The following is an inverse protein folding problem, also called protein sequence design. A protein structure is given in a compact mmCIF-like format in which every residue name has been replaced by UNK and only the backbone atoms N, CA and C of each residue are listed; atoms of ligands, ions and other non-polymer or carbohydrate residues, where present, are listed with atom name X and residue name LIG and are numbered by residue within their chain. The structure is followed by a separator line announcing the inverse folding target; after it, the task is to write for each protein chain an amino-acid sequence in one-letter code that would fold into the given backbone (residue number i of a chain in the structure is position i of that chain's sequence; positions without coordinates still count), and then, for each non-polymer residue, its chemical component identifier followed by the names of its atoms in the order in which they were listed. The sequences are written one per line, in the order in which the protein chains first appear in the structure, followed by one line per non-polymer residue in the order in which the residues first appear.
data_IF_255474297044
#
_entry.id   IF_255474297044
#
_cell.length_a   1.000
_cell.length_b   1.000
_cell.length_c   1.000
_cell.angle_alpha   90.00
_cell.angle_beta   90.00
_cell.angle_gamma   90.00
#
_symmetry.space_group_name_H-M   'P 1'
#
loop_
_entity.id
_entity.type
_entity.pdbx_description
1 polymer ?
#
# COMPACT_ATOMS: atom_id res chain seq x y z
N UNK A 1 16.80 7.73 -4.04
CA UNK A 1 15.35 6.86 -4.76
C UNK A 1 16.48 5.77 -4.79
N UNK A 2 16.08 4.64 -4.25
CA UNK A 2 16.05 3.37 -4.51
C UNK A 2 15.97 2.73 -5.79
N UNK A 3 16.85 1.99 -6.37
CA UNK A 3 16.91 1.54 -7.68
C UNK A 3 15.91 2.08 -8.93
N UNK A 4 16.25 2.30 -10.01
CA UNK A 4 15.32 2.32 -10.97
C UNK A 4 14.46 0.81 -10.92
N UNK A 5 14.53 -0.29 -10.96
CA UNK A 5 13.50 -1.70 -10.67
C UNK A 5 12.45 -0.99 -9.96
N UNK A 6 12.57 -0.37 -9.05
CA UNK A 6 11.51 -0.09 -8.16
C UNK A 6 10.51 1.44 -8.90
N UNK A 7 10.69 1.24 -10.19
CA UNK A 7 9.97 1.86 -10.91
C UNK A 7 8.43 1.93 -11.23
N UNK A 8 8.03 0.44 -11.03
CA UNK A 8 6.29 1.02 -10.55
C UNK A 8 5.86 1.54 -9.18
N UNK A 9 6.89 2.22 -8.14
CA UNK A 9 6.40 2.53 -7.15
C UNK A 9 6.01 4.10 -7.34
N UNK A 10 7.03 4.60 -8.32
CA UNK A 10 7.20 6.07 -8.98
C UNK A 10 5.88 6.22 -9.97
N UNK A 11 6.25 5.06 -10.88
CA UNK A 11 5.32 5.47 -12.05
C UNK A 11 5.72 6.76 -13.07
N UNK A 12 4.59 6.52 -14.02
CA UNK A 12 5.53 7.39 -15.23
C UNK A 12 4.81 9.32 -14.86
N UNK A 13 4.71 9.32 -13.66
CA UNK A 13 4.35 10.65 -13.18
C UNK A 13 5.45 11.26 -13.20
N UNK A 14 6.89 11.04 -12.73
CA UNK A 14 8.02 11.64 -12.84
C UNK A 14 8.60 12.07 -13.68
N UNK A 15 8.31 11.77 -15.17
CA UNK A 15 8.77 12.45 -16.41
C UNK A 15 7.93 13.88 -16.61
N UNK A 16 6.72 13.83 -15.92
CA UNK A 16 5.68 14.97 -15.81
C UNK A 16 6.48 16.60 -15.45
N UNK A 17 7.02 15.83 -14.05
CA UNK A 17 7.70 16.82 -12.98
C UNK A 17 8.81 17.86 -13.91
N UNK A 18 8.32 18.75 -13.62
CA UNK A 18 9.48 19.98 -14.30
C UNK A 18 10.82 20.11 -13.77
N UNK A 19 11.97 20.26 -14.47
CA UNK A 19 13.31 20.09 -13.85
C UNK A 19 14.18 18.32 -14.29
N UNK A 20 15.13 18.75 -13.52
CA UNK A 20 15.96 17.55 -13.51
C UNK A 20 15.89 16.30 -12.15
N UNK A 21 15.45 15.52 -12.40
CA UNK A 21 15.47 14.39 -11.58
C UNK A 21 16.52 13.36 -11.80
N UNK A 22 17.39 12.91 -10.76
CA UNK A 22 18.42 12.05 -10.56
C UNK A 22 18.02 11.21 -9.39
N UNK A 23 18.31 10.18 -9.88
CA UNK A 23 18.25 9.15 -8.82
C UNK A 23 19.26 8.45 -7.84
N UNK A 24 19.21 8.13 -6.62
CA UNK A 24 20.57 7.91 -5.38
C UNK A 24 20.10 6.33 -5.35
N UNK A 25 20.91 5.72 -5.75
CA UNK A 25 20.61 4.19 -5.45
C UNK A 25 21.75 3.74 -4.51
N UNK A 26 22.72 4.32 -4.23
CA UNK A 26 23.81 4.16 -2.74
C UNK A 26 24.18 5.51 -2.17
N UNK A 27 24.17 5.33 -1.08
CA UNK A 27 24.68 6.47 -0.22
C UNK A 27 24.68 6.16 1.40
N UNK A 28 25.72 6.51 2.26
CA UNK A 28 25.75 6.14 3.29
C UNK A 28 25.12 7.12 4.15
N UNK A 29 25.35 6.87 5.69
CA UNK A 29 25.39 8.21 6.55
C UNK A 29 25.61 9.31 6.37
N UNK A 30 26.80 9.93 5.86
CA UNK A 30 27.24 10.93 5.33
C UNK A 30 26.61 11.65 4.07
N UNK A 31 25.83 11.08 3.73
CA UNK A 31 25.22 11.22 2.35
C UNK A 31 24.70 12.76 2.60
N UNK A 32 24.93 13.91 1.79
CA UNK A 32 24.38 15.29 1.63
C UNK A 32 23.71 15.75 0.57
N UNK A 33 22.23 16.16 0.43
CA UNK A 33 21.50 16.65 -0.77
C UNK A 33 22.77 17.42 -1.14
N UNK A 34 23.26 17.74 -2.90
CA UNK A 34 23.79 18.39 -3.53
C UNK A 34 22.88 19.82 -3.34
N UNK A 35 24.07 21.13 -3.33
CA UNK A 35 23.46 22.78 -3.29
C UNK A 35 22.58 22.53 -4.31
N UNK A 36 22.39 22.46 -5.46
CA UNK A 36 21.03 23.11 -6.47
C UNK A 36 19.83 21.75 -5.60
N UNK A 37 19.83 20.79 -4.96
CA UNK A 37 18.97 19.77 -4.78
C UNK A 37 17.50 20.54 -4.07
N UNK A 38 16.44 20.83 -5.12
CA UNK A 38 14.93 21.48 -4.28
C UNK A 38 14.33 20.43 -3.59
N UNK A 39 14.41 19.18 -3.69
CA UNK A 39 13.62 18.49 -3.29
C UNK A 39 14.37 17.30 -3.49
N UNK A 40 14.24 16.07 -2.17
CA UNK A 40 14.21 14.94 -1.97
C UNK A 40 12.85 14.11 -1.83
N UNK A 41 12.66 13.01 -2.84
CA UNK A 41 11.67 11.95 -2.64
C UNK A 41 11.74 10.49 -1.90
N UNK A 42 11.53 10.24 -1.30
CA UNK A 42 11.93 8.23 -1.30
C UNK A 42 10.68 8.24 -0.16
N UNK A 43 10.35 6.63 -0.24
CA UNK A 43 9.47 5.97 0.65
C UNK A 43 10.29 5.27 1.61
N UNK A 44 11.42 5.04 1.97
CA UNK A 44 12.47 4.89 2.74
C UNK A 44 12.62 5.21 3.68
N UNK A 45 11.41 5.12 4.78
CA UNK A 45 12.00 5.82 6.77
C UNK A 45 12.36 5.06 7.41
N UNK A 46 12.79 3.65 7.42
CA UNK A 46 13.21 2.83 7.90
C UNK A 46 14.88 2.78 8.19
N UNK A 47 15.46 2.27 7.24
CA UNK A 47 16.91 2.31 7.01
C UNK A 47 17.67 3.35 7.95
N UNK A 48 18.42 3.02 8.74
CA UNK A 48 19.52 4.21 9.13
C UNK A 48 19.46 5.04 8.51
N UNK A 49 20.34 4.76 7.36
CA UNK A 49 21.28 5.38 6.17
C UNK A 49 20.11 6.36 5.98
N UNK A 50 19.02 6.05 5.40
CA UNK A 50 17.87 6.64 5.02
C UNK A 50 17.29 7.86 6.22
N UNK A 51 16.95 7.64 7.20
CA UNK A 51 16.87 8.24 7.96
C UNK A 51 17.99 9.29 8.13
N UNK A 52 19.14 9.09 8.38
CA UNK A 52 20.27 10.30 8.05
C UNK A 52 20.47 11.17 7.04
N UNK A 53 20.02 10.39 5.64
CA UNK A 53 19.57 11.29 4.43
C UNK A 53 18.64 12.16 4.81
N UNK A 54 17.56 11.79 5.61
CA UNK A 54 16.25 12.87 5.77
C UNK A 54 16.54 13.62 6.60
N UNK A 55 18.14 13.19 7.65
CA UNK A 55 17.83 14.57 8.62
C UNK A 55 19.13 15.72 7.86
N UNK A 56 19.52 15.09 7.10
CA UNK A 56 20.80 16.16 6.62
C UNK A 56 20.43 16.93 5.59
N UNK A 57 19.41 16.62 4.84
CA UNK A 57 18.27 16.85 3.96
C UNK A 57 17.60 18.21 4.85
N UNK A 58 16.72 18.24 6.02
CA UNK A 58 16.24 18.84 6.91
C UNK A 58 17.53 20.14 7.71
N UNK A 59 18.02 19.67 7.84
CA UNK A 59 19.69 20.38 8.38
C UNK A 59 20.01 21.30 7.31
N UNK A 60 19.97 21.16 5.58
CA UNK A 60 20.30 21.82 5.00
C UNK A 60 19.23 22.44 3.91
N UNK A 61 17.75 22.72 5.15
CA UNK A 61 16.52 23.24 4.61
C UNK A 61 16.02 22.65 3.13
N UNK A 62 16.23 21.33 3.06
CA UNK A 62 15.88 21.13 1.78
C UNK A 62 14.27 20.18 1.94
N UNK A 63 13.60 20.18 0.97
CA UNK A 63 12.37 19.57 1.80
C UNK A 63 12.36 17.82 1.37
N UNK A 64 11.86 17.24 2.40
CA UNK A 64 11.37 15.55 1.84
C UNK A 64 10.57 15.33 1.62
N UNK A 65 9.82 15.06 0.61
CA UNK A 65 8.62 14.22 0.50
C UNK A 65 8.64 12.35 0.23
N UNK A 66 7.89 12.23 1.60
CA UNK A 66 7.95 10.72 1.47
C UNK A 66 6.57 9.98 0.73
N UNK A 67 6.90 8.69 0.17
CA UNK A 67 5.62 8.27 -0.40
C UNK A 67 5.43 7.05 0.54
N UNK A 68 4.12 6.76 0.74
CA UNK A 68 3.08 5.91 0.75
C UNK A 68 3.08 4.78 -0.48
N UNK A 69 3.82 3.31 -0.27
CA UNK A 69 3.44 2.40 -1.06
C UNK A 69 2.11 1.88 -1.65
N UNK A 70 1.25 1.87 -0.65
CA UNK A 70 0.37 0.93 -0.25
C UNK A 70 -0.37 1.00 1.18
N UNK A 71 -1.27 0.32 1.55
CA UNK A 71 -2.03 0.08 3.01
C UNK A 71 -0.91 0.08 3.94
N UNK A 72 -1.16 0.48 4.77
CA UNK A 72 -0.30 0.54 5.71
C UNK A 72 -0.55 -0.11 7.16
N UNK A 73 -0.56 -1.74 7.75
CA UNK A 73 -0.84 -2.15 8.53
C UNK A 73 -1.06 -1.40 9.82
N UNK A 74 -1.92 -1.71 10.70
CA UNK A 74 -1.82 -1.43 11.93
C UNK A 74 -0.72 -1.17 12.80
N UNK A 75 -0.48 -2.38 13.16
CA UNK A 75 0.70 -3.25 13.43
C UNK A 75 2.56 -2.22 13.13
N UNK A 76 2.05 -2.03 11.57
CA UNK A 76 3.49 -1.49 11.17
C UNK A 76 3.63 0.46 11.97
N UNK A 77 2.30 0.81 11.97
CA UNK A 77 2.65 2.21 12.74
C UNK A 77 3.06 2.20 14.11
N UNK A 78 3.34 1.17 14.46
CA UNK A 78 3.77 0.93 16.33
C UNK A 78 4.81 -0.14 16.30
N UNK A 79 4.80 -1.02 15.29
CA UNK A 79 5.86 -1.93 15.23
C UNK A 79 6.89 -2.33 14.31
N UNK A 80 8.10 -1.68 14.47
CA UNK A 80 9.48 -1.91 13.38
C UNK A 80 10.60 -2.33 13.48
N UNK A 81 10.86 -4.00 12.63
CA UNK A 81 11.78 -4.62 12.78
C UNK A 81 13.20 -4.10 13.45
N UNK A 82 13.28 -2.94 12.57
CA UNK A 82 14.49 -2.49 12.38
C UNK A 82 15.19 -1.30 13.22
N UNK A 83 13.77 -0.53 13.99
CA UNK A 83 14.14 0.48 15.33
C UNK A 83 12.50 -0.19 15.78
N UNK A 84 13.35 0.48 17.71
CA UNK A 84 12.61 0.06 18.96
C UNK A 84 11.85 1.89 18.94
N UNK A 85 10.93 0.97 19.80
CA UNK A 85 9.44 2.28 19.51
C UNK A 85 9.64 2.59 18.85
N UNK A 86 9.31 3.01 17.59
CA UNK A 86 9.14 3.41 16.57
C UNK A 86 8.32 2.51 15.05
N UNK A 87 7.75 3.25 14.50
CA UNK A 87 6.21 2.15 13.27
C UNK A 87 6.91 2.91 12.13
N UNK A 88 6.44 1.98 10.93
CA UNK A 88 6.37 2.87 9.43
C UNK A 88 5.80 4.05 9.65
N UNK A 89 6.29 5.08 9.22
CA UNK A 89 5.48 6.66 9.28
C UNK A 89 5.33 6.97 10.75
N UNK A 90 6.07 6.30 11.92
CA UNK A 90 5.76 6.38 13.11
C UNK A 90 7.13 6.54 13.93
N UNK A 91 7.75 8.35 13.84
CA UNK A 91 7.53 9.28 13.63
C UNK A 91 7.61 9.75 12.03
N UNK A 92 6.25 10.25 11.18
CA UNK A 92 6.83 11.17 9.47
C UNK A 92 8.12 12.43 9.93
N UNK A 93 9.00 11.43 9.17
CA UNK A 93 10.58 12.23 9.03
C UNK A 93 10.81 13.05 8.42
N UNK A 94 9.86 12.90 7.48
CA UNK A 94 9.77 14.06 6.47
C UNK A 94 9.38 15.36 6.32
N UNK A 95 9.13 16.23 5.67
CA UNK A 95 8.29 17.39 5.89
C UNK A 95 6.91 16.81 5.13
N UNK A 96 6.14 16.22 4.57
CA UNK A 96 5.12 15.87 3.94
C UNK A 96 5.19 14.26 3.15
N UNK A 97 3.70 13.55 3.54
CA UNK A 97 4.07 12.29 3.32
C UNK A 97 2.19 12.03 2.33
N UNK A 98 2.82 11.73 1.04
CA UNK A 98 1.69 11.51 0.10
C UNK A 98 1.16 10.12 0.87
N UNK A 99 -0.23 10.69 1.35
CA UNK A 99 -0.83 9.29 1.46
C UNK A 99 -1.88 8.66 0.42
N UNK A 100 -2.06 7.52 0.43
CA UNK A 100 -2.89 7.23 -0.56
C UNK A 100 -3.88 6.87 -0.65
N UNK A 101 -5.03 7.12 0.74
CA UNK A 101 -6.20 7.94 0.40
C UNK A 101 -6.63 8.56 1.92
N UNK A 102 -7.87 8.62 2.32
CA UNK A 102 -8.55 9.74 3.33
C UNK A 102 -8.49 8.50 4.40
N UNK A 103 -8.77 7.76 4.60
CA UNK A 103 -8.88 6.66 5.70
C UNK A 103 -7.20 6.42 6.32
N UNK A 104 -5.86 6.81 5.08
CA UNK A 104 -4.80 6.71 5.75
C UNK A 104 -3.81 8.32 6.18
N UNK A 105 -4.89 9.18 5.87
CA UNK A 105 -4.57 10.74 5.92
C UNK A 105 -5.14 10.49 7.59
N UNK A 106 -6.45 10.68 7.82
CA UNK A 106 -7.27 10.44 9.12
C UNK A 106 -6.41 9.45 10.08
N UNK A 107 -6.24 8.13 9.78
CA UNK A 107 -5.10 7.38 10.84
C UNK A 107 -3.61 7.60 11.25
N UNK A 108 -3.04 8.36 10.56
CA UNK A 108 -2.16 8.97 10.73
C UNK A 108 -2.00 10.39 11.37
N UNK A 109 -2.88 11.13 10.93
CA UNK A 109 -2.79 12.22 11.69
C UNK A 109 -3.57 12.59 13.07
N UNK A 110 -4.56 11.17 13.30
CA UNK A 110 -4.65 10.95 15.02
C UNK A 110 -3.66 11.12 16.15
N UNK A 111 -2.29 10.49 15.05
CA UNK A 111 -1.23 10.53 16.03
C UNK A 111 -0.65 11.92 16.31
N UNK A 112 -0.76 12.14 17.68
CA UNK A 112 0.22 13.31 18.13
C UNK A 112 1.17 13.96 17.42
N UNK A 113 1.34 15.13 16.73
CA UNK A 113 2.39 16.14 16.17
C UNK A 113 2.25 15.37 14.62
N UNK A 114 1.71 14.31 14.07
CA UNK A 114 1.43 14.66 12.59
C UNK A 114 0.27 15.26 11.86
N UNK A 115 -0.20 15.95 12.51
CA UNK A 115 -1.34 16.79 11.68
C UNK A 115 -0.76 18.06 10.92
N UNK A 116 -1.44 18.32 9.75
CA UNK A 116 -0.65 18.65 8.56
C UNK A 116 0.24 18.34 7.51
N UNK A 117 1.24 17.12 8.04
CA UNK A 117 2.14 16.73 7.34
C UNK A 117 1.62 15.61 5.77
N UNK A 118 0.43 14.83 6.36
CA UNK A 118 -0.56 14.01 5.50
C UNK A 118 -1.05 14.77 3.71
N UNK A 119 -0.50 14.43 3.12
CA UNK A 119 -1.48 14.99 1.45
C UNK A 119 -2.49 13.67 1.13
N UNK A 120 -3.45 13.52 0.69
CA UNK A 120 -4.57 13.25 0.22
C UNK A 120 -3.80 12.56 -1.38
N UNK A 121 -2.96 11.80 -2.01
CA UNK A 121 -2.08 11.83 -3.02
C UNK A 121 -2.87 10.40 -4.25
N UNK A 122 -3.13 9.55 -3.49
CA UNK A 122 -3.60 8.24 -4.19
C UNK A 122 -1.90 7.59 -4.59
N UNK A 123 -2.37 6.51 -5.37
CA UNK A 123 -1.43 5.62 -6.14
C UNK A 123 -1.59 5.39 -7.16
N UNK A 124 -0.23 6.39 -7.70
CA UNK A 124 0.25 6.46 -9.26
C UNK A 124 -0.12 5.57 -9.97
N UNK A 125 0.68 4.40 -9.70
CA UNK A 125 0.34 2.91 -10.36
C UNK A 125 -0.69 2.74 -10.84
N UNK A 126 -1.85 3.23 -10.37
CA UNK A 126 -3.06 3.17 -10.35
C UNK A 126 -3.96 3.45 -11.35
N UNK A 127 -3.11 4.65 -11.99
CA UNK A 127 -4.09 5.22 -12.79
C UNK A 127 -3.98 4.78 -14.73
N UNK A 128 -3.69 3.77 -14.59
CA UNK A 128 -3.34 3.07 -15.65
C UNK A 128 -3.38 1.75 -15.33
N UNK A 129 -4.22 1.63 -14.62
CA UNK A 129 -4.35 -0.14 -14.03
C UNK A 129 -6.03 -0.42 -14.29
N UNK A 130 -5.77 -0.85 -15.98
CA UNK A 130 -7.12 -1.64 -16.15
C UNK A 130 -6.84 -2.58 -16.37
N UNK A 131 -7.98 -3.34 -15.86
CA UNK A 131 -7.95 -5.24 -16.29
C UNK A 131 -9.34 -5.13 -17.43
N UNK A 132 -8.88 -5.24 -18.66
CA UNK A 132 -9.68 -6.26 -19.59
C UNK A 132 -10.38 -7.17 -18.78
N UNK A 133 -11.55 -7.07 -18.94
CA UNK A 133 -12.36 -8.53 -17.86
C UNK A 133 -12.74 -9.75 -19.49
N UNK A 134 -11.55 -10.24 -18.76
CA UNK A 134 -11.38 -11.76 -19.48
C UNK A 134 -12.44 -12.16 -19.01
N UNK A 135 -13.43 -12.90 -19.79
CA UNK A 135 -14.86 -13.60 -19.30
C UNK A 135 -13.93 -15.40 -18.64
N UNK A 136 -13.19 -15.37 -17.69
CA UNK A 136 -13.04 -16.51 -17.39
C UNK A 136 -13.51 -17.41 -17.28
N UNK A 137 -14.04 -18.88 -18.56
CA UNK A 137 -15.11 -19.21 -18.12
C UNK A 137 -15.01 -20.24 -17.16
N UNK A 138 -14.35 -20.76 -16.31
CA UNK A 138 -14.16 -21.51 -14.78
C UNK A 138 -14.11 -20.10 -13.99
N UNK A 139 -15.21 -19.78 -13.10
CA UNK A 139 -14.89 -18.91 -11.88
C UNK A 139 -13.57 -19.48 -11.17
N UNK A 140 -12.60 -18.32 -10.48
CA UNK A 140 -11.59 -18.75 -9.70
C UNK A 140 -11.28 -17.92 -8.63
N UNK A 141 -10.88 -17.97 -7.61
CA UNK A 141 -10.64 -17.01 -6.13
C UNK A 141 -8.75 -16.86 -6.67
N UNK A 142 -8.37 -15.95 -6.32
CA UNK A 142 -7.13 -15.61 -5.60
C UNK A 142 -7.17 -15.03 -4.71
N UNK A 143 -6.26 -16.29 -3.73
CA UNK A 143 -5.49 -15.84 -2.41
C UNK A 143 -4.44 -15.04 -2.10
N UNK A 144 -4.49 -14.57 -1.90
CA UNK A 144 -2.77 -13.41 -1.18
C UNK A 144 -2.18 -13.13 0.08
N UNK A 145 -1.60 -13.30 0.00
CA UNK A 145 -0.72 -12.76 1.15
C UNK A 145 0.39 -12.03 1.36
N UNK A 146 0.67 -10.93 2.69
CA UNK A 146 1.77 -10.34 2.03
C UNK A 146 3.06 -10.97 2.07
N UNK A 147 3.77 -10.12 1.48
CA UNK A 147 5.90 -10.54 1.93
C UNK A 147 6.04 -11.21 3.10
N UNK A 148 5.74 -10.35 3.82
CA UNK A 148 5.60 -10.38 4.96
C UNK A 148 4.85 -10.53 6.87
N UNK A 149 4.22 -11.84 6.10
CA UNK A 149 2.61 -11.41 6.76
C UNK A 149 2.51 -11.46 8.14
N UNK A 150 3.58 -11.70 9.50
CA UNK A 150 3.39 -12.02 10.50
C UNK A 150 4.39 -10.47 11.42
N UNK A 151 3.97 -10.38 12.81
CA UNK A 151 4.95 -9.90 13.50
C UNK A 151 5.64 -10.44 14.84
N UNK A 152 4.37 -11.47 15.00
CA UNK A 152 4.92 -12.50 16.09
C UNK A 152 5.02 -13.83 16.18
N UNK A 153 5.47 -14.85 16.75
CA UNK A 153 4.81 -15.96 16.73
C UNK A 153 3.77 -16.25 16.59
N UNK A 154 3.20 -15.86 17.83
CA UNK A 154 1.44 -16.23 17.79
C UNK A 154 0.83 -15.48 16.15
N UNK A 155 1.35 -14.14 15.86
CA UNK A 155 0.62 -13.95 14.55
C UNK A 155 0.73 -15.05 13.39
N UNK A 156 1.94 -15.90 13.34
CA UNK A 156 2.41 -16.65 12.56
C UNK A 156 1.33 -17.93 12.50
N UNK A 157 1.42 -18.79 13.84
CA UNK A 157 0.55 -19.52 13.86
C UNK A 157 -0.76 -18.93 13.39
N UNK A 158 -1.43 -18.17 13.91
CA UNK A 158 -2.56 -17.58 13.89
C UNK A 158 -3.26 -17.54 12.05
N UNK A 159 -2.09 -17.05 11.35
CA UNK A 159 -2.37 -16.77 9.65
C UNK A 159 -1.69 -17.82 9.26
N UNK A 160 -1.04 -18.86 9.71
CA UNK A 160 -0.83 -20.15 9.09
C UNK A 160 -2.16 -20.83 8.85
N UNK A 161 -2.87 -21.06 10.23
CA UNK A 161 -3.67 -21.29 10.48
C UNK A 161 -5.38 -20.98 9.70
N UNK A 162 -4.92 -20.01 9.71
CA UNK A 162 -6.17 -19.31 8.72
C UNK A 162 -5.46 -20.10 7.12
N UNK A 163 -4.87 -19.75 6.63
CA UNK A 163 -4.31 -20.80 5.11
C UNK A 163 -4.80 -22.08 5.04
N UNK A 164 -4.37 -23.03 6.20
CA UNK A 164 -4.57 -24.31 6.57
C UNK A 164 -6.06 -24.70 6.22
N UNK A 165 -6.71 -24.22 6.89
CA UNK A 165 -8.31 -23.59 6.77
C UNK A 165 -8.64 -23.43 5.43
N UNK A 166 -8.44 -22.12 5.14
CA UNK A 166 -8.68 -21.88 3.52
C UNK A 166 -8.69 -23.10 2.64
N UNK A 167 -6.93 -23.51 2.46
CA UNK A 167 -7.17 -24.51 1.56
C UNK A 167 -8.05 -25.59 2.14
N UNK A 168 -8.07 -26.13 3.15
CA UNK A 168 -8.74 -27.50 3.48
C UNK A 168 -10.27 -27.47 2.83
N UNK A 169 -10.77 -26.16 3.14
CA UNK A 169 -12.49 -25.81 2.42
C UNK A 169 -12.03 -25.72 0.84
N UNK A 170 -11.22 -24.89 0.45
CA UNK A 170 -10.88 -24.67 -1.10
C UNK A 170 -11.03 -25.98 -1.82
N UNK A 171 -10.15 -26.81 -1.33
CA UNK A 171 -9.86 -28.30 -1.84
C UNK A 171 -11.75 -29.07 -1.99
N UNK A 172 -12.37 -28.94 -1.10
CA UNK A 172 -13.16 -29.70 -0.98
C UNK A 172 -14.63 -28.92 -1.84
N UNK A 173 -14.11 -27.42 -2.07
CA UNK A 173 -15.30 -26.82 -2.76
C UNK A 173 -14.99 -27.08 -3.67
N UNK A 174 -13.93 -26.88 -4.25
CA UNK A 174 -13.36 -27.03 -6.01
C UNK A 174 -13.42 -28.60 -6.42
N UNK A 175 -13.41 -29.26 -5.39
CA UNK A 175 -13.81 -31.19 -6.11
C UNK A 175 -15.48 -31.26 -6.44
N UNK A 176 -16.55 -30.23 -5.96
CA UNK A 176 -17.64 -30.11 -5.52
C UNK A 176 -17.98 -29.21 -6.87
N UNK A 177 -17.41 -28.09 -6.98
CA UNK A 177 -18.14 -27.16 -8.00
C UNK A 177 -16.52 -26.62 -8.81
N UNK A 178 -16.84 -26.47 -10.14
CA UNK A 178 -16.11 -25.61 -11.20
C UNK A 178 -15.22 -24.75 -10.83
N UNK A 179 -14.84 -24.55 -9.79
CA UNK A 179 -13.98 -23.58 -9.09
C UNK A 179 -12.22 -23.64 -9.11
N UNK A 180 -11.56 -22.87 -9.59
CA UNK A 180 -10.27 -22.90 -9.48
C UNK A 180 -10.03 -21.80 -7.76
N UNK A 181 -8.89 -22.12 -7.40
CA UNK A 181 -7.86 -21.40 -5.92
C UNK A 181 -6.55 -21.21 -7.05
N UNK A 182 -6.42 -20.04 -6.77
CA UNK A 182 -4.70 -19.43 -7.55
C UNK A 182 -4.71 -19.09 -6.47
N UNK A 183 -2.52 -19.29 -5.73
CA UNK A 183 -2.09 -19.32 -4.91
C UNK A 183 -1.24 -17.83 -5.58
N UNK A 184 -1.17 -16.08 -4.45
CA UNK A 184 -0.14 -15.68 -4.51
C UNK A 184 0.21 -15.28 -3.33
N UNK A 185 0.94 -15.84 -2.73
CA UNK A 185 1.36 -15.96 -1.45
C UNK A 185 3.21 -16.27 -1.00
N UNK A 186 3.25 -15.80 0.24
CA UNK A 186 4.25 -15.72 0.32
C UNK A 186 4.85 -17.49 0.04
N UNK A 187 6.40 -17.47 -0.07
CA UNK A 187 7.12 -19.18 -0.82
C UNK A 187 6.96 -20.31 1.30
N UNK A 188 6.67 -19.33 2.14
CA UNK A 188 6.49 -19.57 3.47
C UNK A 188 5.79 -20.19 3.28
N UNK A 189 4.69 -19.64 3.47
CA UNK A 189 3.17 -20.41 3.43
C UNK A 189 2.60 -21.23 2.76
N UNK A 190 3.21 -21.05 1.36
CA UNK A 190 2.70 -21.86 0.32
C UNK A 190 3.90 -23.66 0.71
N UNK A 191 4.61 -23.37 1.22
CA UNK A 191 5.15 -24.36 1.76
C UNK A 191 4.99 -25.16 2.87
N UNK A 192 4.18 -24.33 3.64
CA UNK A 192 3.57 -24.83 5.23
C UNK A 192 2.28 -25.93 4.40
N UNK A 193 1.30 -25.20 3.65
CA UNK A 193 0.14 -25.53 3.21
C UNK A 193 0.33 -26.61 1.59
N UNK A 194 1.24 -27.06 1.26
CA UNK A 194 1.89 -27.42 0.17
C UNK A 194 0.85 -27.12 -1.21
N UNK A 195 1.26 -25.84 -1.90
CA UNK A 195 0.77 -25.25 -2.89
C UNK A 195 1.51 -24.54 -3.36
N UNK A 196 1.36 -24.33 -5.26
CA UNK A 196 2.09 -23.37 -5.84
C UNK A 196 1.62 -22.38 -5.49
N UNK A 197 2.92 -21.22 -5.80
CA UNK A 197 2.65 -19.68 -5.48
C UNK A 197 2.84 -19.12 -6.66
N UNK A 198 1.72 -18.39 -7.02
CA UNK A 198 2.80 -17.55 -8.59
C UNK A 198 3.20 -15.75 -8.09
N UNK A 199 3.04 -15.84 -6.87
CA UNK A 199 4.18 -14.48 -6.40
C UNK A 199 5.12 -14.00 -7.37
N UNK A 200 5.53 -14.53 -7.91
CA UNK A 200 6.45 -14.46 -9.09
C UNK A 200 5.86 -13.48 -10.24
N UNK A 201 5.01 -13.87 -10.68
CA UNK A 201 3.89 -13.62 -11.60
C UNK A 201 3.81 -12.50 -11.79
N UNK A 202 2.91 -11.69 -12.72
CA UNK A 202 2.26 -10.44 -12.71
C UNK A 202 0.91 -10.69 -12.20
N UNK A 203 0.72 -9.55 -11.02
CA UNK A 203 -0.70 -9.18 -10.21
C UNK A 203 -1.55 -9.30 -11.01
N UNK A 204 -1.34 -8.31 -11.86
CA UNK A 204 -2.31 -7.76 -13.53
C UNK A 204 -2.80 -9.38 -13.85
N UNK A 205 -1.64 -10.22 -14.44
CA UNK A 205 -2.31 -10.94 -14.82
C UNK A 205 -3.30 -12.34 -13.98
N UNK A 206 -2.71 -12.17 -12.96
CA UNK A 206 -3.37 -13.06 -11.52
C UNK A 206 -4.69 -12.47 -11.29
N UNK A 207 -5.33 -11.35 -10.91
CA UNK A 207 -6.16 -10.91 -11.22
C UNK A 207 -6.95 -10.88 -12.57
N UNK A 208 -6.65 -10.61 -13.81
CA UNK A 208 -7.30 -10.81 -15.18
C UNK A 208 -7.76 -12.35 -15.40
N UNK A 209 -7.20 -13.51 -14.55
CA UNK A 209 -7.54 -15.10 -14.11
C UNK A 209 -8.74 -15.23 -13.19
N UNK A 210 -8.43 -14.09 -12.54
CA UNK A 210 -9.59 -14.50 -11.37
C UNK A 210 -10.73 -13.76 -11.30
N UNK A 211 -11.93 -14.32 -10.71
CA UNK A 211 -13.63 -13.67 -10.48
C UNK A 211 -13.53 -12.69 -8.84
N UNK A 212 -12.44 -13.20 -8.20
CA UNK A 212 -12.70 -12.88 -6.56
C UNK A 212 -11.39 -13.00 -5.92
N UNK A 213 -11.59 -12.16 -5.01
CA UNK A 213 -9.64 -12.11 -4.33
C UNK A 213 -10.11 -12.54 -2.76
N UNK A 214 -9.41 -13.13 -2.28
CA UNK A 214 -9.20 -13.30 -0.62
C UNK A 214 -7.95 -13.30 -0.28
N UNK A 215 -7.81 -12.13 0.45
CA UNK A 215 -6.09 -11.79 1.05
C UNK A 215 -6.05 -10.98 2.66
N UNK A 216 -4.69 -11.53 2.71
CA UNK A 216 -4.67 -10.63 4.17
C UNK A 216 -4.92 -9.25 3.71
N UNK A 217 -4.57 -8.53 4.94
CA UNK A 217 -3.94 -6.68 4.93
C UNK A 217 -2.94 -6.83 3.89
N UNK A 218 -3.47 -6.08 2.84
CA UNK A 218 -2.31 -5.75 1.37
C UNK A 218 -2.77 -4.83 0.72
N UNK A 219 -1.97 -4.46 0.25
CA UNK A 219 -2.53 -3.45 -0.76
C UNK A 219 -3.15 -3.90 -2.57
N UNK A 220 -2.78 -5.15 -2.19
CA UNK A 220 -3.72 -6.19 -3.39
C UNK A 220 -5.27 -6.20 -3.62
N UNK A 221 -5.50 -5.96 -2.25
CA UNK A 221 -7.08 -5.62 -1.91
C UNK A 221 -7.62 -4.33 -2.73
N UNK A 222 -6.72 -3.09 -2.47
CA UNK A 222 -7.29 -2.21 -3.30
C UNK A 222 -7.16 -2.51 -4.77
N UNK A 223 -6.16 -2.77 -5.25
CA UNK A 223 -6.00 -2.99 -6.64
C UNK A 223 -7.33 -4.20 -6.92
N UNK A 224 -7.61 -5.17 -6.24
CA UNK A 224 -8.78 -5.98 -6.64
C UNK A 224 -10.01 -5.48 -6.79
N UNK A 225 -10.33 -4.33 -5.53
CA UNK A 225 -11.50 -3.39 -5.43
C UNK A 225 -11.93 -2.42 -6.53
N UNK A 226 -10.66 -2.14 -6.67
CA UNK A 226 -10.40 -0.79 -8.03
C UNK A 226 -10.79 -1.59 -9.36
N UNK A 227 -10.45 -2.32 -9.34
CA UNK A 227 -11.35 -3.38 -10.69
C UNK A 227 -12.39 -4.09 -10.46
N UNK A 228 -13.16 -3.31 -9.44
CA UNK A 228 -14.71 -4.09 -8.70
C UNK A 228 -14.54 -5.76 -8.62
N UNK A 229 -13.46 -6.23 -8.71
CA UNK A 229 -14.05 -7.59 -8.21
C UNK A 229 -14.18 -7.62 -6.32
N UNK A 230 -14.73 -8.92 -6.23
CA UNK A 230 -15.45 -8.69 -4.78
C UNK A 230 -13.95 -9.62 -3.71
N UNK A 231 -13.93 -8.90 -2.69
CA UNK A 231 -12.64 -9.04 -2.35
C UNK A 231 -12.87 -8.99 -0.43
N UNK A 232 -12.69 -10.27 0.03
CA UNK A 232 -12.51 -10.78 1.51
C UNK A 232 -11.24 -10.61 1.96
N UNK A 233 -11.11 -10.07 3.37
CA UNK A 233 -9.66 -10.23 3.75
C UNK A 233 -10.06 -11.01 4.88
N UNK A 234 -9.03 -12.11 4.58
CA UNK A 234 -8.67 -12.87 5.85
C UNK A 234 -7.42 -12.31 6.86
N UNK A 235 -8.28 -12.65 8.22
CA UNK A 235 -7.57 -12.07 9.28
C UNK A 235 -8.10 -13.32 10.73
N UNK A 236 -6.75 -13.81 10.93
CA UNK A 236 -7.44 -14.69 12.39
C UNK A 236 -7.13 -13.72 13.18
N UNK A 237 -6.16 -12.75 13.08
CA UNK A 237 -5.11 -12.06 14.20
C UNK A 237 -6.08 -11.36 14.43
N UNK A 238 -7.37 -10.88 14.49
CA UNK A 238 -8.17 -10.02 14.57
C UNK A 238 -8.09 -8.38 15.20
N UNK A 239 -6.52 -8.03 14.41
CA UNK A 239 -5.92 -6.97 14.02
C UNK A 239 -6.61 -5.56 13.79
N UNK A 240 -7.01 -4.46 14.14
CA UNK A 240 -7.49 -3.25 14.32
C UNK A 240 -7.00 -2.99 12.43
N UNK A 241 -8.04 -2.69 11.55
CA UNK A 241 -7.99 -2.53 10.17
C UNK A 241 -7.94 -1.06 9.86
N UNK A 242 -7.41 0.25 9.57
CA UNK A 242 -8.30 1.10 8.85
C UNK A 242 -8.90 0.66 7.32
N UNK A 243 -8.25 -0.17 6.81
CA UNK A 243 -9.05 -0.04 5.75
C UNK A 243 -10.00 -1.33 5.61
N UNK A 244 -11.38 -1.21 5.11
CA UNK A 244 -12.41 -2.30 5.47
C UNK A 244 -12.56 -2.92 4.33
N UNK A 245 -12.83 -4.27 4.50
CA UNK A 245 -13.53 -5.12 3.17
C UNK A 245 -14.86 -5.48 3.65
N UNK A 246 -15.44 -6.01 2.48
CA UNK A 246 -17.72 -5.82 2.46
C UNK A 246 -17.69 -8.04 3.22
N UNK A 247 -16.27 -8.29 2.79
CA UNK A 247 -16.25 -9.51 2.89
C UNK A 247 -15.25 -9.83 4.37
N UNK A 248 -15.28 -10.05 5.71
CA UNK A 248 -14.13 -10.24 7.09
C UNK A 248 -14.08 -11.88 7.04
N UNK A 249 -12.99 -12.70 7.18
CA UNK A 249 -13.19 -14.26 7.49
C UNK A 249 -12.23 -14.03 8.98
N UNK A 250 -12.66 -14.34 9.87
CA UNK A 250 -12.07 -14.45 11.11
C UNK A 250 -11.60 -15.75 12.12
N UNK A 251 -12.25 -16.99 11.30
CA UNK A 251 -12.36 -18.20 11.59
C UNK A 251 -13.13 -18.88 10.39
N UNK A 252 -12.61 -20.50 10.85
CA UNK A 252 -12.88 -21.55 9.69
C UNK A 252 -14.16 -21.27 9.03
N UNK A 253 -15.16 -20.87 10.24
CA UNK A 253 -16.73 -21.23 9.88
C UNK A 253 -17.09 -20.30 9.04
N UNK A 254 -16.60 -19.23 8.67
CA UNK A 254 -17.23 -17.93 8.13
C UNK A 254 -16.07 -18.33 6.22
N UNK A 255 -15.51 -19.14 6.11
CA UNK A 255 -14.87 -19.42 5.10
C UNK A 255 -15.69 -20.13 4.23
N UNK A 256 -16.42 -20.91 4.34
CA UNK A 256 -17.24 -21.58 2.80
C UNK A 256 -18.63 -20.49 2.80
N UNK A 257 -19.11 -19.71 3.95
CA UNK A 257 -20.42 -19.00 3.22
C UNK A 257 -19.81 -17.70 2.91
N UNK A 258 -18.15 -17.12 3.11
CA UNK A 258 -17.87 -16.50 2.43
C UNK A 258 -17.63 -16.39 0.74
N UNK A 259 -17.21 -17.90 0.83
CA UNK A 259 -16.45 -18.18 -1.20
C UNK A 259 -17.82 -18.33 -1.70
N UNK A 260 -19.09 -18.66 -1.52
CA UNK A 260 -20.57 -18.55 -1.49
C UNK A 260 -20.78 -17.37 -2.49
N UNK A 261 -20.76 -16.00 -1.24
CA UNK A 261 -21.22 -14.86 -1.43
C UNK A 261 -20.07 -14.41 -2.58
N UNK A 262 -18.83 -14.99 -2.55
CA UNK A 262 -17.60 -13.79 -3.29
C UNK A 262 -18.39 -14.34 -5.00
N UNK A 263 -19.09 -15.45 -5.15
CA UNK A 263 -19.34 -15.65 -6.53
C UNK A 263 -20.98 -15.34 -6.73
N UNK A 264 -21.36 -15.33 -6.11
CA UNK A 264 -23.17 -14.21 -5.83
C UNK A 264 -23.32 -12.83 -4.90
N UNK A 265 -22.04 -12.24 -5.12
CA UNK A 265 -21.82 -11.00 -4.15
C UNK A 265 -23.53 -10.40 -4.09
N UNK A 266 -23.63 -9.80 -2.55
CA UNK A 266 -24.72 -8.98 -2.51
C UNK A 266 -25.08 -7.18 -2.80
N UNK A 267 -25.51 -6.90 -3.55
CA UNK A 267 -25.38 -5.48 -4.13
C UNK A 267 -25.34 -4.74 -3.12
N UNK A 268 -25.49 -4.74 -1.51
CA UNK A 268 -25.54 -4.11 -0.46
C UNK A 268 -24.00 -4.18 0.44
N UNK A 269 -23.05 -5.53 0.01
CA UNK A 269 -21.68 -5.63 0.16
C UNK A 269 -21.15 -4.58 -0.74
N UNK A 270 -21.27 -5.08 -2.28
CA UNK A 270 -20.85 -4.31 -3.39
C UNK A 270 -20.47 -2.94 -3.08
N UNK A 271 -21.51 -2.70 -2.59
CA UNK A 271 -21.66 -0.80 -2.35
C UNK A 271 -21.15 -0.26 -1.35
N UNK A 272 -21.11 -1.06 -0.07
CA UNK A 272 -20.11 -0.93 1.43
C UNK A 272 -18.49 -0.94 0.85
N UNK A 273 -18.25 -2.23 -0.05
CA UNK A 273 -17.07 -2.33 -0.93
C UNK A 273 -16.36 -0.78 -1.39
N UNK A 274 -17.59 -0.24 -2.21
CA UNK A 274 -16.97 0.75 -3.60
C UNK A 274 -17.07 1.84 -2.26
N UNK A 275 -17.50 2.34 -1.07
CA UNK A 275 -17.16 3.19 -0.57
C UNK A 275 -16.19 2.82 0.40
N UNK A 276 -16.14 1.93 0.71
CA UNK A 276 -14.68 1.17 1.38
C UNK A 276 -13.25 1.61 0.93
N UNK A 277 -13.77 1.61 -0.70
CA UNK A 277 -12.19 2.09 -1.36
C UNK A 277 -12.34 3.24 -1.83
N UNK A 278 -12.83 4.00 -1.85
CA UNK A 278 -13.39 5.53 -2.15
C UNK A 278 -12.52 6.04 -1.09
N UNK A 279 -12.93 5.87 0.42
CA UNK A 279 -11.83 6.65 1.35
C UNK A 279 -10.69 5.39 1.68
N UNK A 280 -10.50 4.36 1.43
CA UNK A 280 -9.21 3.85 1.33
C UNK A 280 -8.01 4.63 0.11
N UNK A 281 -8.38 4.39 -0.97
CA UNK A 281 -7.99 5.09 -2.16
C UNK A 281 -8.31 6.71 -2.60
N UNK A 282 -7.64 7.37 -2.94
CA UNK A 282 -7.43 8.69 -3.89
C UNK A 282 -8.10 7.85 -5.41
N UNK A 283 -9.30 8.40 -5.52
CA UNK A 283 -9.70 7.57 -6.48
C UNK A 283 -11.05 8.58 -7.95
N UNK A 284 -10.88 9.78 -7.18
CA UNK A 284 -11.45 11.23 -7.57
C UNK A 284 -11.08 11.96 -8.90
N UNK A 285 -9.49 11.89 -9.03
CA UNK A 285 -8.20 12.35 -9.68
C UNK A 285 -7.36 11.23 -9.74
N UNK A 286 -6.34 11.42 -10.90
CA UNK A 286 -5.34 11.14 -11.19
C UNK A 286 -4.25 11.62 -10.43
N UNK A 287 -3.73 10.02 -9.51
CA UNK A 287 -2.98 10.25 -8.56
C UNK A 287 -1.70 10.88 -8.83
N UNK A 288 -1.41 10.26 -10.60
CA UNK A 288 0.21 11.08 -10.89
C UNK A 288 -0.38 12.80 -10.78
N UNK A 289 -1.54 13.08 -11.62
CA UNK A 289 -1.62 14.47 -11.73
C UNK A 289 -1.14 15.26 -9.97
N UNK A 290 -1.93 14.74 -9.20
CA UNK A 290 -1.91 14.98 -7.64
C UNK A 290 -0.27 14.96 -7.22
N UNK A 291 0.49 13.88 -7.42
CA UNK A 291 1.47 13.37 -7.00
C UNK A 291 2.77 15.14 -7.38
N UNK A 292 2.60 15.41 -8.91
CA UNK A 292 3.23 16.21 -9.95
C UNK A 292 2.46 17.67 -9.16
N UNK A 293 1.40 17.97 -8.73
CA UNK A 293 1.37 19.10 -8.31
C UNK A 293 1.86 19.17 -6.70
N UNK A 294 2.11 18.29 -5.71
CA UNK A 294 2.52 18.31 -4.64
C UNK A 294 4.24 18.29 -4.81
N UNK A 295 4.77 17.92 -5.80
CA UNK A 295 5.85 17.85 -5.82
C UNK A 295 6.24 19.66 -7.14
N UNK A 296 5.63 20.21 -7.33
CA UNK A 296 5.51 21.39 -8.02
C UNK A 296 5.44 22.78 -7.02
N UNK A 297 4.83 22.63 -6.16
CA UNK A 297 4.17 22.99 -5.34
C UNK A 297 5.27 22.86 -4.27
N UNK A 298 5.53 21.75 -3.54
CA UNK A 298 6.81 21.46 -2.22
C UNK A 298 8.57 22.71 -3.12
N UNK A 299 8.46 22.37 -4.29
CA UNK A 299 10.02 22.91 -4.65
C UNK A 299 9.76 24.17 -5.15
N UNK A 300 8.62 24.84 -5.78
CA UNK A 300 7.82 26.63 -5.46
C UNK A 300 8.24 27.07 -3.86
N UNK A 301 7.52 25.98 -3.21
CA UNK A 301 8.19 26.98 -1.54
C UNK A 301 8.89 26.98 -1.58
N UNK A 302 10.25 25.80 -1.74
CA UNK A 302 11.66 25.45 -1.38
C UNK A 302 12.28 26.92 -2.02
N UNK A 303 12.00 26.96 -3.37
CA UNK A 303 12.37 28.18 -4.12
C UNK A 303 12.21 29.32 -3.22
N UNK A 304 11.35 29.37 -3.01
CA UNK A 304 10.78 31.06 -2.03
C UNK A 304 11.26 30.84 -0.50
N UNK A 305 11.65 30.11 -0.03
CA UNK A 305 11.96 30.23 1.26
C UNK A 305 13.51 30.21 1.47
N UNK A 306 14.14 29.55 0.26
CA UNK A 306 15.74 30.33 0.04
C UNK A 306 16.11 31.54 -0.06
N UNK A 307 15.15 32.25 -1.45
CA UNK A 307 15.55 33.26 -1.97
C UNK A 307 15.42 34.42 -0.70
N UNK A 308 14.47 34.08 0.02
CA UNK A 308 14.14 35.26 1.12
C UNK A 308 14.25 34.80 2.55
N UNK A 309 15.66 34.33 2.46
CA UNK A 309 16.73 33.32 3.62
C UNK A 309 15.85 33.10 4.91
N UNK A 310 14.70 32.33 4.64
CA UNK A 310 13.78 31.97 5.44
C UNK A 310 13.61 30.36 6.11
N UNK A 311 13.51 30.31 7.02
CA UNK A 311 13.24 28.88 7.38
C UNK A 311 11.76 27.89 6.83
N UNK A 312 12.31 26.82 6.19
CA UNK A 312 11.46 25.83 5.40
C UNK A 312 9.84 25.94 5.87
N UNK A 313 8.90 26.03 5.81
CA UNK A 313 7.74 26.03 5.71
C UNK A 313 6.35 25.30 5.22
N UNK A 314 5.45 24.61 5.47
CA UNK A 314 5.00 24.17 4.33
C UNK A 314 3.35 24.67 4.96
N UNK A 315 2.13 24.63 4.21
CA UNK A 315 0.69 24.80 4.90
C UNK A 315 0.68 23.49 5.47
N UNK A 316 -0.27 23.73 5.77
CA UNK A 316 -1.45 22.32 6.52
C UNK A 316 -1.69 21.45 5.49
N UNK A 317 -2.32 21.83 4.59
CA UNK A 317 -2.51 20.98 3.01
C UNK A 317 -1.72 21.94 2.08
N UNK A 318 -1.36 21.08 1.14
CA UNK A 318 -0.58 21.57 0.12
C UNK A 318 -1.56 21.55 -1.23
N UNK A 319 -2.32 20.36 -1.47
CA UNK A 319 -2.91 20.41 -2.80
C UNK A 319 -4.65 19.86 -2.49
N UNK A 320 -5.02 20.17 -1.19
CA UNK A 320 -6.59 19.99 -0.62
C UNK A 320 -6.66 17.98 -0.26
N UNK A 321 -7.81 18.14 -0.01
CA UNK A 321 -8.14 16.85 -0.02
C UNK A 321 -8.98 16.61 -0.97
#
# INVERSE_FOLDING_TARGET
IRNPSNSNLYGDWIKNVQGDVSFVTEFGFDWIPPPECSLVITHDTYRPESCAAIFNCIKKNVPVLILSDGILEYRNSWIQKHRVDSGIFNPILGHKLACIGASQVRFLESIKGYFGKCENVGLPRLDDFKIESSKSKIPSILVCSSKTPWFSDDDKNQILQSFIDLKEIACNYGQNHTVKFNWRISDHIASVIGVETSIRKSLKEDLQSSTAVISMPSTVMLEAMYTSMPVALLDYTLSPHYVQAAWTVSCKEQILSTINELFNPPIAKLFFQRTALADALQIKESASARMVRLVSKMVEISYRSRSLGKPLRFPHRIIGM
#
